data_IF_857172089823
#
_entry.id   IF_857172089823
#
_cell.length_a   1.000
_cell.length_b   1.000
_cell.length_c   1.000
_cell.angle_alpha   90.00
_cell.angle_beta   90.00
_cell.angle_gamma   90.00
#
_symmetry.space_group_name_H-M   'P 1'
#
loop_
_entity.id
_entity.type
_entity.pdbx_description
1 polymer ?
#
# COMPACT_ATOMS: atom_id res chain seq x y z
N UNK A 1 -23.08 32.36 57.53
CA UNK A 1 -22.59 31.43 56.78
C UNK A 1 -21.29 30.81 56.84
N UNK A 2 -21.18 29.63 58.06
CA UNK A 2 -19.95 28.92 58.00
C UNK A 2 -19.00 28.50 56.62
N UNK A 3 -17.99 28.90 56.12
CA UNK A 3 -16.86 29.02 55.33
C UNK A 3 -16.20 27.78 55.71
N UNK A 4 -16.52 26.74 55.65
CA UNK A 4 -15.78 25.02 55.14
C UNK A 4 -14.28 25.63 55.14
N UNK A 5 -13.14 25.87 55.93
CA UNK A 5 -11.50 25.87 55.38
C UNK A 5 -11.30 24.43 54.86
N UNK A 6 -11.23 24.62 53.52
CA UNK A 6 -10.30 23.51 53.29
C UNK A 6 -9.35 23.08 53.70
N UNK A 7 -9.31 21.25 54.15
CA UNK A 7 -8.26 21.30 54.84
C UNK A 7 -7.06 21.12 54.19
N UNK A 8 -5.61 21.54 54.08
CA UNK A 8 -4.03 21.42 53.45
C UNK A 8 -4.21 20.18 52.65
N UNK A 9 -4.49 19.24 53.57
CA UNK A 9 -4.44 17.64 53.35
C UNK A 9 -5.69 17.23 51.49
N UNK A 10 -6.82 17.84 52.03
CA UNK A 10 -7.71 17.88 50.55
C UNK A 10 -7.46 18.34 49.65
N UNK A 11 -6.46 19.66 49.42
CA UNK A 11 -5.61 20.52 48.76
C UNK A 11 -4.93 19.79 47.60
N UNK A 12 -3.77 19.02 48.43
CA UNK A 12 -2.70 18.41 48.25
C UNK A 12 -3.39 17.09 47.56
N UNK A 13 -4.26 16.24 48.03
CA UNK A 13 -4.80 15.23 47.62
C UNK A 13 -5.53 15.30 46.27
N UNK A 14 -6.03 16.60 45.57
CA UNK A 14 -6.56 16.82 44.65
C UNK A 14 -5.49 17.58 43.75
N UNK A 15 -4.76 18.14 44.28
CA UNK A 15 -3.14 18.60 42.96
C UNK A 15 -2.89 16.88 42.77
N UNK A 16 -2.77 15.86 43.59
CA UNK A 16 -2.11 14.93 43.21
C UNK A 16 -3.15 14.37 42.07
N UNK A 17 -3.86 14.64 43.07
CA UNK A 17 -4.97 13.52 41.59
C UNK A 17 -5.60 14.54 40.02
N UNK A 18 -5.17 15.46 40.40
CA UNK A 18 -5.12 16.16 38.94
C UNK A 18 -4.11 15.77 37.73
N UNK A 19 -2.73 15.80 38.68
CA UNK A 19 -1.49 15.46 37.92
C UNK A 19 -1.64 14.19 37.30
N UNK A 20 -1.94 12.67 38.28
CA UNK A 20 -2.30 11.63 37.79
C UNK A 20 -3.70 11.44 36.86
N UNK A 21 -4.30 12.42 36.67
CA UNK A 21 -5.41 12.35 35.45
C UNK A 21 -4.68 12.78 34.25
N UNK A 22 -3.85 14.05 34.27
CA UNK A 22 -2.73 14.03 33.31
C UNK A 22 -2.03 13.56 32.63
N UNK A 23 -1.40 12.62 33.01
CA UNK A 23 -0.68 11.29 32.78
C UNK A 23 -1.70 10.55 32.19
N UNK A 24 -2.75 10.13 32.30
CA UNK A 24 -3.95 9.16 31.85
C UNK A 24 -4.46 9.57 30.32
N UNK A 25 -4.12 10.92 29.90
CA UNK A 25 -4.69 11.45 28.87
C UNK A 25 -3.68 11.22 28.10
N UNK A 26 -3.48 9.97 26.60
CA UNK A 26 -2.72 9.57 25.63
C UNK A 26 -2.58 11.05 25.01
N UNK A 27 -1.71 11.46 24.38
CA UNK A 27 -1.12 12.48 23.93
C UNK A 27 -2.05 12.55 22.47
N UNK A 28 -2.91 13.79 22.35
CA UNK A 28 -3.70 14.08 21.71
C UNK A 28 -3.50 13.55 19.70
N UNK A 29 -2.14 13.62 19.38
CA UNK A 29 -1.61 13.33 18.39
C UNK A 29 -1.43 11.55 17.98
N UNK A 30 -1.24 10.86 19.44
CA UNK A 30 -0.97 9.58 19.76
C UNK A 30 -2.44 8.81 19.61
N UNK A 31 -3.64 9.59 19.79
CA UNK A 31 -4.92 9.74 19.25
C UNK A 31 -5.12 9.10 18.33
N UNK A 32 -4.84 10.70 17.23
CA UNK A 32 -5.35 10.69 16.09
C UNK A 32 -4.48 10.13 14.92
N UNK A 33 -3.31 9.75 15.61
CA UNK A 33 -2.56 9.22 14.74
C UNK A 33 -2.73 7.08 14.89
N UNK A 34 -3.42 6.84 15.31
CA UNK A 34 -4.16 5.81 15.53
C UNK A 34 -5.45 5.70 14.97
N UNK A 35 -5.38 5.02 13.40
CA UNK A 35 -6.09 5.09 12.94
C UNK A 35 -7.30 4.08 13.26
N UNK A 36 -9.24 4.48 13.28
CA UNK A 36 -9.67 3.16 13.59
C UNK A 36 -9.45 2.07 13.45
N UNK A 37 -10.40 1.19 13.92
CA UNK A 37 -9.42 -0.04 14.18
C UNK A 37 -10.03 -1.20 12.82
N UNK A 38 -10.09 -0.02 11.47
CA UNK A 38 -10.41 -1.27 10.48
C UNK A 38 -9.93 0.22 9.43
N UNK A 39 -8.86 0.77 9.02
CA UNK A 39 -8.41 1.45 8.20
C UNK A 39 -7.24 1.63 7.45
N UNK A 40 -6.95 0.45 7.82
CA UNK A 40 -5.50 -0.04 6.86
C UNK A 40 -5.75 -0.82 5.25
N UNK A 41 -4.47 -0.21 4.72
CA UNK A 41 -4.86 -0.11 2.93
C UNK A 41 -3.87 -1.06 2.57
N UNK A 42 -4.32 -1.95 1.83
CA UNK A 42 -3.53 -3.14 0.74
C UNK A 42 -3.08 -3.18 -0.66
N UNK A 43 -2.11 -3.71 -0.85
CA UNK A 43 -1.99 -4.04 -2.28
C UNK A 43 -3.17 -5.29 -2.66
N UNK A 44 -4.38 -5.00 -3.30
CA UNK A 44 -5.04 -6.17 -3.81
C UNK A 44 -4.43 -7.01 -4.91
N UNK A 45 -4.08 -6.14 -6.20
CA UNK A 45 -3.54 -6.92 -7.03
C UNK A 45 -2.69 -6.46 -7.88
N UNK A 46 -1.50 -6.36 -8.69
CA UNK A 46 -0.86 -6.00 -9.52
C UNK A 46 -0.85 -7.05 -11.12
N UNK A 47 -1.59 -6.65 -11.75
CA UNK A 47 -1.70 -6.92 -13.20
C UNK A 47 -0.67 -6.45 -14.17
N UNK A 48 -0.94 -7.47 -15.17
CA UNK A 48 0.27 -6.90 -16.67
C UNK A 48 -0.65 -7.19 -17.53
N UNK A 49 -1.02 -5.44 -18.82
CA UNK A 49 -1.71 -5.65 -20.10
C UNK A 49 -2.96 -5.65 -19.69
N UNK A 50 -3.47 -5.41 -20.77
CA UNK A 50 -5.10 -5.84 -21.21
C UNK A 50 -5.63 -6.37 -22.28
N UNK A 51 -7.03 -5.99 -22.71
CA UNK A 51 -7.53 -6.55 -23.49
C UNK A 51 -6.79 -6.79 -24.82
N UNK A 52 -6.06 -5.52 -24.96
CA UNK A 52 -5.53 -5.32 -26.78
C UNK A 52 -4.14 -5.64 -26.59
N UNK A 53 -3.35 -5.37 -25.66
CA UNK A 53 -1.75 -6.14 -25.33
C UNK A 53 -1.60 -6.60 -23.98
N UNK A 54 -1.47 -8.25 -24.58
CA UNK A 54 -1.60 -9.21 -23.32
C UNK A 54 0.23 -9.50 -22.72
N UNK A 55 0.27 -10.21 -21.77
CA UNK A 55 1.48 -10.83 -21.52
C UNK A 55 2.05 -11.68 -22.76
N UNK A 56 2.96 -12.07 -23.54
CA UNK A 56 3.41 -13.15 -24.14
C UNK A 56 3.52 -14.51 -23.24
N UNK A 57 3.02 -15.53 -24.24
CA UNK A 57 3.09 -17.11 -23.54
C UNK A 57 4.15 -17.85 -23.75
N UNK A 58 5.12 -18.04 -23.04
CA UNK A 58 5.84 -19.31 -23.23
C UNK A 58 5.74 -20.63 -22.59
N UNK A 59 5.80 -21.47 -23.21
CA UNK A 59 5.50 -22.91 -22.79
C UNK A 59 6.78 -23.28 -22.38
N UNK A 60 7.28 -23.82 -20.98
CA UNK A 60 8.45 -24.07 -20.80
C UNK A 60 8.56 -25.42 -20.63
N UNK A 61 9.97 -26.19 -20.85
CA UNK A 61 10.09 -27.56 -21.45
C UNK A 61 9.91 -28.99 -20.39
N UNK A 62 9.36 -28.52 -18.84
CA UNK A 62 8.37 -28.97 -18.23
C UNK A 62 6.82 -29.21 -18.48
N UNK A 63 6.54 -28.27 -19.42
CA UNK A 63 5.12 -28.11 -19.92
C UNK A 63 4.18 -26.68 -19.23
N UNK A 64 5.19 -26.28 -18.23
CA UNK A 64 4.22 -25.00 -17.39
C UNK A 64 4.30 -24.03 -18.37
N UNK A 65 3.32 -22.96 -18.17
CA UNK A 65 3.25 -21.63 -18.73
C UNK A 65 4.10 -20.43 -18.19
N UNK A 66 4.69 -19.97 -19.03
CA UNK A 66 5.28 -18.36 -18.00
C UNK A 66 4.78 -17.14 -18.85
N UNK A 67 4.19 -16.06 -18.23
CA UNK A 67 4.14 -14.91 -19.06
C UNK A 67 5.52 -14.33 -19.08
N UNK A 68 5.57 -13.88 -20.19
CA UNK A 68 7.08 -12.88 -20.40
C UNK A 68 6.54 -11.39 -21.35
N UNK A 69 7.47 -10.38 -20.92
CA UNK A 69 7.18 -9.01 -21.86
C UNK A 69 8.47 -9.41 -22.54
N UNK A 70 8.34 -8.29 -23.82
CA UNK A 70 9.18 -7.57 -24.73
C UNK A 70 10.17 -6.42 -24.36
N UNK A 71 11.49 -6.65 -24.65
CA UNK A 71 12.10 -5.19 -24.18
C UNK A 71 11.61 -4.16 -25.10
N UNK A 72 11.27 -2.96 -24.81
CA UNK A 72 10.96 -1.78 -25.23
C UNK A 72 9.34 -1.78 -25.29
N UNK A 73 8.42 -3.17 -25.45
CA UNK A 73 7.10 -2.56 -25.57
C UNK A 73 6.40 -2.19 -24.39
N UNK A 74 6.04 -1.06 -24.82
CA UNK A 74 4.70 -0.57 -23.64
C UNK A 74 3.73 -0.94 -23.15
N UNK A 75 3.82 -1.32 -22.08
CA UNK A 75 2.72 -2.54 -20.98
C UNK A 75 2.15 -1.58 -19.75
N UNK A 76 0.54 -2.02 -20.37
CA UNK A 76 -0.12 -1.38 -18.74
C UNK A 76 0.36 -2.34 -17.88
N UNK A 77 0.16 -1.49 -16.58
CA UNK A 77 0.57 -2.13 -15.15
C UNK A 77 -0.66 -1.56 -14.43
N UNK A 78 -1.70 -2.38 -14.01
CA UNK A 78 -2.98 -1.92 -12.93
C UNK A 78 -2.67 -2.28 -11.79
N UNK A 79 -2.45 -1.69 -11.08
CA UNK A 79 -2.51 -1.69 -9.28
C UNK A 79 -3.96 -1.58 -8.53
N UNK A 80 -4.62 -2.32 -8.05
CA UNK A 80 -5.69 -2.03 -7.21
C UNK A 80 -5.27 -2.40 -5.99
N UNK A 81 -5.59 -0.63 -5.07
CA UNK A 81 -5.30 -0.85 -3.80
C UNK A 81 -7.08 -1.12 -3.10
N UNK A 82 -6.95 -1.81 -2.07
CA UNK A 82 -8.08 -2.07 -0.84
C UNK A 82 -7.38 -1.46 0.03
N UNK A 83 -9.14 -0.87 0.67
CA UNK A 83 -9.27 -0.41 2.19
C UNK A 83 -9.94 -1.30 2.71
N UNK A 84 -9.17 -1.53 4.22
CA UNK A 84 -10.19 -2.51 4.83
C UNK A 84 -11.22 -1.78 5.73
N UNK A 85 -11.92 -2.55 6.43
CA UNK A 85 -12.87 -1.95 7.09
C UNK A 85 -14.57 -1.73 6.95
N UNK A 86 -15.42 -1.14 7.84
CA UNK A 86 -16.61 -0.96 7.28
C UNK A 86 -17.19 -0.10 6.22
N UNK A 87 -18.02 -0.23 5.66
CA UNK A 87 -18.44 0.21 4.26
C UNK A 87 -19.05 1.57 4.62
N UNK A 88 -19.44 1.44 6.06
CA UNK A 88 -20.61 2.39 7.02
C UNK A 88 -19.55 3.30 7.35
N UNK A 89 -18.09 3.36 7.30
CA UNK A 89 -17.23 3.97 8.18
C UNK A 89 -16.66 5.42 7.37
N UNK A 90 -15.77 6.56 7.99
CA UNK A 90 -14.92 7.20 7.19
C UNK A 90 -14.57 6.81 5.74
N UNK A 91 -14.37 7.76 5.04
CA UNK A 91 -14.02 7.71 3.46
C UNK A 91 -12.35 8.03 3.69
N UNK A 92 -11.55 7.49 3.27
CA UNK A 92 -10.22 8.09 3.42
C UNK A 92 -9.32 7.53 2.08
N UNK A 93 -8.18 8.20 1.68
CA UNK A 93 -7.09 8.41 0.66
C UNK A 93 -6.14 8.21 1.54
N UNK A 94 -5.06 7.12 0.84
CA UNK A 94 -3.87 6.76 1.07
C UNK A 94 -2.79 7.40 -0.42
N UNK A 95 -1.63 7.53 0.35
CA UNK A 95 -0.46 7.11 -0.93
C UNK A 95 -0.10 6.23 -1.21
N UNK A 96 0.00 5.59 -2.36
CA UNK A 96 0.44 4.31 -3.01
C UNK A 96 1.79 4.50 -3.80
N UNK A 97 2.74 3.65 -3.47
CA UNK A 97 3.53 3.73 -4.56
C UNK A 97 4.12 2.48 -5.14
N UNK A 98 4.87 2.15 -6.38
CA UNK A 98 5.12 0.80 -7.05
C UNK A 98 6.44 1.43 -7.58
N UNK A 99 7.34 0.08 -7.03
CA UNK A 99 8.73 0.25 -7.74
C UNK A 99 9.29 -0.86 -8.41
N UNK A 100 9.69 -0.69 -9.62
CA UNK A 100 10.41 -1.83 -10.55
C UNK A 100 11.87 -1.70 -10.24
N UNK A 101 11.80 -3.23 -9.69
CA UNK A 101 13.51 -3.81 -8.79
C UNK A 101 14.68 -4.16 -9.94
N UNK A 102 15.71 -4.00 -10.61
CA UNK A 102 16.03 -4.99 -10.72
C UNK A 102 16.68 -6.26 -10.27
N UNK A 103 16.92 -7.49 -10.85
CA UNK A 103 16.86 -8.64 -9.65
C UNK A 103 18.10 -8.29 -9.12
N UNK A 104 19.21 -7.58 -9.08
CA UNK A 104 20.53 -7.11 -8.48
C UNK A 104 20.04 -5.99 -7.67
N UNK A 105 19.18 -5.56 -6.88
CA UNK A 105 19.11 -4.98 -5.88
C UNK A 105 18.58 -3.49 -5.71
N UNK A 106 18.19 -2.80 -7.19
CA UNK A 106 18.56 -1.05 -7.35
C UNK A 106 16.98 -0.75 -8.31
N UNK A 107 16.10 0.44 -7.65
CA UNK A 107 15.34 0.63 -8.32
C UNK A 107 15.67 1.20 -9.69
N UNK A 108 14.89 0.61 -10.73
CA UNK A 108 14.45 1.21 -12.04
C UNK A 108 13.55 2.59 -12.12
N UNK A 109 12.64 2.02 -11.64
CA UNK A 109 11.78 3.28 -11.81
C UNK A 109 10.69 3.26 -10.51
N UNK A 110 10.28 3.80 -10.38
CA UNK A 110 9.14 4.56 -9.34
C UNK A 110 8.05 5.32 -9.57
N UNK A 111 6.34 4.67 -9.14
CA UNK A 111 5.20 5.38 -9.97
C UNK A 111 4.99 5.78 -8.08
N UNK A 112 4.39 7.26 -8.12
CA UNK A 112 3.32 7.10 -7.18
C UNK A 112 2.46 8.14 -7.17
N UNK A 113 1.32 7.62 -6.58
CA UNK A 113 -0.25 8.20 -6.13
C UNK A 113 -0.92 8.48 -5.36
N UNK A 114 -1.73 9.11 -5.51
CA UNK A 114 -2.63 9.24 -4.11
C UNK A 114 -4.23 8.39 -4.68
N UNK A 115 -4.83 7.61 -3.58
CA UNK A 115 -6.17 6.84 -3.82
C UNK A 115 -7.09 7.84 -4.04
N UNK A 116 -8.01 7.57 -4.50
CA UNK A 116 -9.31 7.61 -4.29
C UNK A 116 -9.80 7.63 -2.80
N UNK A 117 -10.79 8.40 -2.81
CA UNK A 117 -11.70 8.61 -1.47
C UNK A 117 -12.29 7.19 -1.23
N UNK A 118 -11.84 5.97 -0.59
CA UNK A 118 -12.75 4.66 -0.38
C UNK A 118 -13.44 4.50 1.19
N UNK A 119 -14.54 3.62 1.34
CA UNK A 119 -14.98 3.60 1.95
C UNK A 119 -13.93 2.26 2.42
N UNK A 120 -14.68 1.69 3.95
CA UNK A 120 -14.32 0.40 4.05
C UNK A 120 -14.49 -0.56 3.18
N UNK A 121 -14.16 -1.93 2.94
CA UNK A 121 -14.45 -2.60 1.48
C UNK A 121 -14.18 -2.17 0.09
N UNK A 122 -13.28 -0.85 0.11
CA UNK A 122 -13.73 -0.44 -1.39
C UNK A 122 -12.49 -0.83 -2.24
N UNK A 123 -12.76 -0.86 -2.95
CA UNK A 123 -10.77 -0.99 -3.96
C UNK A 123 -10.81 0.45 -5.05
N UNK A 124 -9.60 0.78 -5.71
CA UNK A 124 -9.11 2.12 -6.62
C UNK A 124 -8.24 1.54 -7.16
N UNK A 125 -8.44 1.64 -8.14
CA UNK A 125 -7.65 0.87 -9.57
C UNK A 125 -6.59 2.16 -10.07
N UNK A 126 -5.65 1.93 -10.46
CA UNK A 126 -4.34 2.66 -11.00
C UNK A 126 -3.56 2.15 -11.90
N UNK A 127 -4.08 2.82 -13.56
CA UNK A 127 -3.58 2.05 -14.82
C UNK A 127 -1.72 3.14 -14.91
N UNK A 128 -0.85 2.29 -15.06
CA UNK A 128 0.80 2.87 -15.06
C UNK A 128 0.82 2.48 -16.72
N UNK A 129 1.62 3.27 -17.31
CA UNK A 129 1.94 2.81 -18.54
C UNK A 129 3.42 2.68 -17.90
N UNK A 130 4.49 1.28 -18.00
CA UNK A 130 5.29 1.25 -18.20
C UNK A 130 6.19 0.54 -19.42
N UNK A 131 7.21 0.91 -19.76
CA UNK A 131 8.42 0.24 -20.82
C UNK A 131 9.76 -0.41 -20.10
N UNK A 132 9.36 -1.89 -20.32
CA UNK A 132 10.59 -2.40 -20.19
C UNK A 132 12.39 -2.37 -20.76
N UNK A 133 12.66 -1.63 -20.07
CA UNK A 133 13.82 -1.18 -21.13
C UNK A 133 15.57 -2.29 -20.99
N UNK A 134 15.11 -3.17 -20.08
CA UNK A 134 16.27 -4.33 -19.82
C UNK A 134 16.04 -5.78 -20.15
N UNK A 135 16.69 -6.63 -20.66
CA UNK A 135 16.06 -8.25 -20.71
C UNK A 135 17.10 -8.33 -20.45
N UNK A 136 17.40 -9.75 -19.82
CA UNK A 136 18.27 -10.81 -19.07
C UNK A 136 18.08 -12.16 -20.36
N UNK A 137 17.74 -12.30 -20.68
CA UNK A 137 16.65 -13.47 -21.45
C UNK A 137 16.63 -13.30 -23.11
N UNK A 138 17.07 -14.19 -24.45
CA UNK A 138 16.69 -14.01 -25.49
C UNK A 138 15.61 -15.24 -25.98
N UNK A 139 14.22 -15.07 -26.30
CA UNK A 139 13.93 -16.34 -26.78
C UNK A 139 13.66 -16.73 -28.31
N UNK A 140 14.20 -17.94 -28.33
CA UNK A 140 14.64 -18.12 -30.05
C UNK A 140 13.19 -19.12 -30.80
N UNK A 141 12.51 -18.04 -31.45
CA UNK A 141 11.36 -17.94 -31.93
C UNK A 141 11.11 -19.39 -32.63
N UNK A 142 12.49 -20.32 -32.99
CA UNK A 142 12.58 -21.04 -34.32
C UNK A 142 12.81 -22.66 -33.42
N UNK A 143 13.46 -22.69 -32.16
CA UNK A 143 13.10 -23.69 -31.05
C UNK A 143 12.69 -24.02 -29.87
N UNK A 144 11.90 -22.48 -29.42
CA UNK A 144 11.35 -22.25 -28.28
C UNK A 144 12.13 -22.73 -27.23
N UNK A 145 13.27 -22.03 -27.19
CA UNK A 145 14.52 -21.98 -26.33
C UNK A 145 14.47 -20.80 -25.58
N UNK A 146 14.69 -20.56 -24.12
CA UNK A 146 14.90 -19.45 -23.85
C UNK A 146 16.76 -19.38 -23.57
N UNK A 147 17.54 -18.52 -23.88
CA UNK A 147 18.74 -18.35 -23.74
C UNK A 147 19.03 -17.52 -22.15
N UNK A 148 19.83 -17.16 -21.48
CA UNK A 148 20.46 -15.97 -20.49
C UNK A 148 21.17 -15.25 -21.39
N UNK A 149 21.22 -14.01 -21.42
CA UNK A 149 22.37 -13.42 -22.00
C UNK A 149 23.81 -12.78 -21.06
#
# INVERSE_FOLDING_TARGET
MLMRRLSSISLVTLLLLQTLALNYVPDAEAASARGGSKDDFSIFSIELGNESLSTEQWIQPDGSVQGYLLQNDEIEVIVTVYKDGSVTGTQKQTDAKLEIVHPIGFVIETFTWTTDLMPGGGKDENTILWNPQVAHSVLNTTTNELTAV
#
